data_IF_524704576148
#
_entry.id   IF_524704576148
#
_cell.length_a   1.000
_cell.length_b   1.000
_cell.length_c   1.000
_cell.angle_alpha   90.00
_cell.angle_beta   90.00
_cell.angle_gamma   90.00
#
_symmetry.space_group_name_H-M   'P 1'
#
loop_
_entity.id
_entity.type
_entity.pdbx_description
1 polymer ?
#
# COMPACT_ATOMS: atom_id res chain seq x y z
N UNK A 1 -9.87 6.53 28.58
CA UNK A 1 -9.44 6.95 27.98
C UNK A 1 -10.18 7.51 28.47
N UNK A 2 -10.32 9.08 28.62
CA UNK A 2 -11.39 9.67 28.93
C UNK A 2 -11.83 9.98 28.58
N UNK A 3 -11.53 10.68 27.77
CA UNK A 3 -12.72 11.32 27.17
C UNK A 3 -14.08 10.56 26.21
N UNK A 4 -14.18 9.89 27.15
CA UNK A 4 -15.26 9.30 26.39
C UNK A 4 -16.29 9.28 27.62
N UNK A 5 -15.98 10.15 28.40
CA UNK A 5 -16.70 10.37 29.78
C UNK A 5 -17.49 11.37 29.51
N UNK A 6 -16.78 12.40 29.01
CA UNK A 6 -18.19 13.39 28.94
C UNK A 6 -18.85 13.46 27.67
N UNK A 7 -19.45 13.00 27.62
CA UNK A 7 -20.59 13.19 26.65
C UNK A 7 -20.90 14.50 26.02
N UNK A 8 -20.29 15.02 24.87
CA UNK A 8 -20.75 16.26 24.64
C UNK A 8 -21.51 15.82 22.99
N UNK A 9 -21.84 16.78 22.80
CA UNK A 9 -22.67 16.59 21.27
C UNK A 9 -21.56 16.69 20.03
N UNK A 10 -20.28 17.52 20.52
CA UNK A 10 -19.10 17.37 19.75
C UNK A 10 -18.64 15.73 19.62
N UNK A 11 -18.39 15.46 20.92
CA UNK A 11 -17.71 14.40 20.55
C UNK A 11 -18.61 12.70 20.22
N UNK A 12 -19.73 12.88 20.49
CA UNK A 12 -20.24 11.84 19.86
C UNK A 12 -20.45 12.11 18.12
N UNK A 13 -20.27 13.33 17.53
CA UNK A 13 -20.13 13.51 16.54
C UNK A 13 -18.77 13.00 15.91
N UNK A 14 -17.79 13.45 16.63
CA UNK A 14 -16.47 13.19 15.92
C UNK A 14 -16.29 11.55 16.37
N UNK A 15 -17.45 11.28 17.29
CA UNK A 15 -16.82 9.65 17.48
C UNK A 15 -17.57 9.18 15.85
N UNK A 16 -18.43 9.62 14.81
CA UNK A 16 -19.34 9.15 14.00
C UNK A 16 -17.67 8.93 13.12
N UNK A 17 -17.31 10.06 13.00
CA UNK A 17 -16.20 10.58 12.11
C UNK A 17 -15.19 9.22 12.36
N UNK A 18 -14.68 9.61 13.66
CA UNK A 18 -13.64 8.28 13.71
C UNK A 18 -13.70 7.14 13.71
N UNK A 19 -15.75 6.51 13.53
CA UNK A 19 -15.75 5.75 13.59
C UNK A 19 -15.47 4.74 12.10
N UNK A 20 -16.21 6.27 11.21
CA UNK A 20 -15.93 5.93 10.01
C UNK A 20 -14.70 5.73 9.26
N UNK A 21 -13.13 6.52 9.74
CA UNK A 21 -12.46 6.35 9.18
C UNK A 21 -11.27 4.80 10.26
N UNK A 22 -11.37 4.89 11.21
CA UNK A 22 -11.52 3.64 11.72
C UNK A 22 -11.89 2.52 10.62
N UNK A 23 -12.95 2.09 10.60
CA UNK A 23 -13.95 0.88 9.13
C UNK A 23 -12.55 1.35 7.88
N UNK A 24 -12.68 2.23 7.68
CA UNK A 24 -12.03 2.31 6.24
C UNK A 24 -10.67 1.72 6.73
N UNK A 25 -9.94 2.32 7.94
CA UNK A 25 -8.20 2.01 7.46
C UNK A 25 -8.22 -0.14 8.03
N UNK A 26 -9.30 -0.26 8.73
CA UNK A 26 -9.52 -1.66 8.61
C UNK A 26 -9.64 -2.45 7.01
N UNK A 27 -10.40 -1.63 6.35
CA UNK A 27 -10.51 -2.10 5.13
C UNK A 27 -9.32 -2.89 3.80
N UNK A 28 -8.44 -1.63 4.78
CA UNK A 28 -7.56 -1.15 4.27
C UNK A 28 -6.60 -2.26 4.48
N UNK A 29 -6.22 -2.61 5.56
CA UNK A 29 -5.54 -3.82 6.39
C UNK A 29 -5.85 -5.03 5.45
N UNK A 30 -7.37 -5.27 5.21
CA UNK A 30 -8.04 -6.25 5.54
C UNK A 30 -7.40 -6.35 4.06
N UNK A 31 -7.21 -5.34 2.98
CA UNK A 31 -6.99 -5.26 1.85
C UNK A 31 -4.94 -5.38 1.54
N UNK A 32 -4.60 -5.22 2.33
CA UNK A 32 -3.30 -5.24 2.31
C UNK A 32 -2.87 -6.91 2.52
N UNK A 33 -3.87 -7.37 3.56
CA UNK A 33 -3.40 -8.90 4.04
C UNK A 33 -3.67 -9.83 2.72
N UNK A 34 -4.41 -9.08 1.90
CA UNK A 34 -5.09 -10.28 0.62
C UNK A 34 -4.13 -10.16 -0.54
N UNK A 35 -3.46 -9.05 -0.77
CA UNK A 35 -2.61 -8.82 -1.55
C UNK A 35 -1.94 -10.70 -1.20
N UNK A 36 -1.35 -10.54 -2.73
CA UNK A 36 -0.33 -11.61 -3.20
C UNK A 36 0.88 -11.41 -3.16
N UNK A 37 1.74 -11.98 -3.69
CA UNK A 37 3.41 -12.16 -3.43
C UNK A 37 3.72 -10.41 -3.88
N UNK A 38 4.74 -9.43 -2.95
CA UNK A 38 4.93 -8.47 -3.77
C UNK A 38 6.45 -8.43 -3.94
N UNK A 39 7.09 -7.76 -5.49
CA UNK A 39 7.93 -7.77 -5.62
C UNK A 39 8.09 -6.29 -6.03
N UNK A 40 9.29 -5.37 -5.24
CA UNK A 40 9.49 -3.90 -5.61
C UNK A 40 10.71 -4.16 -7.26
N UNK A 41 10.22 -3.74 -8.46
CA UNK A 41 10.81 -3.53 -9.43
C UNK A 41 9.83 -3.48 -10.52
N UNK A 42 10.61 -3.89 -11.79
CA UNK A 42 9.47 -3.71 -13.09
C UNK A 42 9.87 -4.87 -13.77
N UNK A 43 9.48 -5.33 -14.71
CA UNK A 43 9.36 -5.91 -16.10
C UNK A 43 9.72 -5.08 -17.36
N UNK A 44 11.31 -5.18 -17.58
CA UNK A 44 11.52 -4.52 -18.62
C UNK A 44 11.93 -5.61 -19.70
N UNK A 45 12.14 -4.71 -20.97
CA UNK A 45 12.76 -5.84 -22.10
C UNK A 45 13.52 -5.38 -22.78
N UNK A 46 15.32 -6.26 -22.61
CA UNK A 46 16.10 -6.11 -23.29
C UNK A 46 16.46 -6.51 -24.25
N UNK A 47 17.25 -5.70 -25.27
CA UNK A 47 17.76 -6.45 -26.38
C UNK A 47 17.66 -5.62 -27.74
N UNK A 48 18.20 -5.78 -29.01
CA UNK A 48 17.92 -5.31 -30.02
C UNK A 48 17.14 -5.89 -31.09
N UNK A 49 18.19 -7.41 -31.05
CA UNK A 49 17.66 -8.02 -31.90
C UNK A 49 16.36 -9.15 -31.27
N UNK A 50 17.17 -9.89 -30.57
CA UNK A 50 16.36 -10.29 -29.21
C UNK A 50 15.89 -9.71 -28.06
N UNK A 51 15.04 -9.34 -28.40
CA UNK A 51 14.39 -8.54 -27.05
C UNK A 51 13.79 -9.58 -25.73
N UNK A 52 14.32 -9.81 -24.60
CA UNK A 52 13.88 -10.74 -23.90
C UNK A 52 13.48 -9.85 -22.40
N UNK A 53 12.59 -10.56 -21.64
CA UNK A 53 11.93 -10.07 -20.31
C UNK A 53 12.95 -10.20 -19.43
N UNK A 54 13.16 -9.06 -18.51
CA UNK A 54 13.68 -9.19 -17.16
C UNK A 54 12.76 -8.40 -16.36
N UNK A 55 13.63 -8.94 -14.91
CA UNK A 55 12.85 -8.24 -14.25
C UNK A 55 14.01 -7.34 -13.53
N UNK A 56 13.51 -6.09 -13.48
CA UNK A 56 14.59 -5.00 -12.60
C UNK A 56 14.77 -4.43 -11.17
N UNK A 57 15.26 -4.65 -10.29
CA UNK A 57 15.69 -3.92 -9.05
C UNK A 57 16.55 -3.20 -9.19
N UNK A 58 16.48 -1.60 -8.86
CA UNK A 58 17.52 -1.11 -8.53
C UNK A 58 17.38 -0.65 -7.19
N UNK A 59 18.34 -1.03 -6.31
CA UNK A 59 18.96 -1.10 -4.91
C UNK A 59 20.38 -0.41 -4.87
N UNK A 60 20.69 0.32 -4.08
CA UNK A 60 21.90 1.09 -3.76
C UNK A 60 22.90 1.11 -5.02
N UNK A 61 21.97 1.99 -5.78
CA UNK A 61 22.29 2.80 -7.38
C UNK A 61 22.92 1.41 -8.23
N UNK A 62 22.52 0.47 -7.94
CA UNK A 62 22.85 -0.81 -8.48
C UNK A 62 21.73 -1.22 -9.22
N UNK A 63 21.88 -2.17 -10.79
CA UNK A 63 20.11 -2.67 -10.85
C UNK A 63 20.88 -3.94 -11.48
N UNK A 64 19.57 -4.74 -10.70
CA UNK A 64 20.28 -6.16 -10.78
C UNK A 64 18.97 -6.79 -11.40
N UNK A 65 19.50 -7.47 -12.51
CA UNK A 65 18.21 -8.45 -13.44
C UNK A 65 17.98 -9.87 -13.20
N UNK A 66 17.37 -10.33 -13.24
CA UNK A 66 16.71 -11.44 -13.61
C UNK A 66 15.96 -11.92 -14.81
N UNK A 67 16.74 -13.08 -15.77
CA UNK A 67 16.19 -12.96 -17.29
C UNK A 67 14.63 -13.71 -16.65
N UNK A 68 13.71 -13.58 -17.24
CA UNK A 68 12.41 -14.47 -16.56
C UNK A 68 11.95 -15.19 -18.01
N UNK A 69 12.24 -14.94 -18.98
CA UNK A 69 11.96 -16.13 -20.25
C UNK A 69 10.18 -15.86 -19.91
N UNK A 70 9.71 -16.38 -21.25
CA UNK A 70 8.66 -16.47 -21.31
C UNK A 70 7.36 -16.74 -20.86
N UNK A 71 7.71 -17.70 -19.57
CA UNK A 71 6.62 -18.65 -18.30
C UNK A 71 6.51 -17.74 -17.54
N UNK A 72 7.35 -16.49 -17.07
CA UNK A 72 7.26 -15.84 -15.50
C UNK A 72 7.50 -14.65 -15.77
N UNK A 73 6.87 -14.22 -17.02
CA UNK A 73 6.54 -12.78 -17.29
C UNK A 73 5.27 -12.36 -16.95
N UNK A 74 4.24 -13.12 -16.55
CA UNK A 74 3.38 -12.61 -15.78
C UNK A 74 3.15 -12.40 -14.91
N UNK A 75 3.82 -13.48 -14.26
CA UNK A 75 3.88 -13.37 -12.93
C UNK A 75 4.58 -12.56 -11.70
N UNK A 76 5.78 -12.41 -12.85
CA UNK A 76 6.63 -11.08 -12.42
C UNK A 76 5.81 -9.91 -12.46
N UNK A 77 5.08 -9.64 -13.15
CA UNK A 77 4.04 -8.69 -13.29
C UNK A 77 3.17 -8.51 -12.78
N UNK A 78 2.67 -9.16 -12.34
CA UNK A 78 1.64 -9.69 -11.28
C UNK A 78 1.95 -9.53 -9.62
N UNK A 79 3.33 -9.44 -9.21
CA UNK A 79 4.39 -9.10 -8.15
C UNK A 79 4.40 -7.77 -8.25
N UNK A 80 4.76 -7.20 -9.09
CA UNK A 80 5.50 -5.92 -9.15
C UNK A 80 3.74 -5.15 -9.60
N UNK A 81 2.47 -5.03 -9.95
CA UNK A 81 1.55 -5.17 -9.55
C UNK A 81 0.87 -4.75 -8.38
N UNK A 82 1.19 -5.47 -7.56
CA UNK A 82 1.11 -6.15 -6.42
C UNK A 82 1.78 -5.57 -5.50
N UNK A 83 2.88 -4.89 -5.56
CA UNK A 83 4.02 -3.96 -4.68
C UNK A 83 3.11 -2.67 -4.87
N UNK A 84 2.43 -2.66 -6.22
CA UNK A 84 2.25 -0.84 -6.32
C UNK A 84 0.76 -0.60 -5.68
N UNK A 85 0.30 -1.49 -5.64
CA UNK A 85 -1.31 -2.04 -4.81
C UNK A 85 -1.10 -1.68 -3.05
N UNK A 86 0.27 -2.22 -2.95
CA UNK A 86 0.31 -2.20 -1.70
C UNK A 86 1.21 -0.76 -0.95
N UNK A 87 1.87 0.02 -2.06
CA UNK A 87 1.60 0.83 -1.70
C UNK A 87 1.35 2.47 -1.73
N UNK A 88 -0.12 2.34 -2.54
CA UNK A 88 -1.52 2.97 -3.14
C UNK A 88 -2.41 2.59 -1.57
N UNK A 89 -1.78 1.12 -0.93
CA UNK A 89 -2.96 1.43 0.44
C UNK A 89 -2.16 1.92 1.35
N UNK A 90 -0.92 1.75 1.83
CA UNK A 90 0.12 2.15 2.58
C UNK A 90 -0.34 4.03 2.49
N UNK A 91 -0.58 4.37 1.45
CA UNK A 91 -0.77 6.00 1.14
C UNK A 91 -1.94 6.79 2.14
N UNK A 92 -3.24 5.22 0.95
CA UNK A 92 -4.43 5.48 1.98
C UNK A 92 -4.55 5.84 3.44
N UNK A 93 -3.98 4.11 4.25
CA UNK A 93 -4.01 4.65 5.60
C UNK A 93 -2.93 5.65 6.48
N UNK A 94 -2.09 5.91 5.59
CA UNK A 94 -1.77 7.42 6.41
C UNK A 94 -2.25 7.97 6.42
N UNK A 95 -2.64 8.66 4.97
CA UNK A 95 -4.09 10.04 4.95
C UNK A 95 -4.58 9.93 6.56
N UNK A 96 -5.21 8.61 6.50
CA UNK A 96 -6.84 8.24 7.30
C UNK A 96 -6.10 8.79 8.63
N UNK A 97 -4.99 7.64 8.91
CA UNK A 97 -4.54 7.97 10.43
C UNK A 97 -3.81 9.38 10.53
N UNK A 98 -3.47 10.01 9.72
CA UNK A 98 -2.90 11.32 9.78
C UNK A 98 -4.56 11.97 10.42
N UNK A 99 -5.47 11.64 9.68
CA UNK A 99 -6.65 12.37 10.31
C UNK A 99 -7.19 11.77 11.57
N UNK A 100 -6.79 10.82 12.29
CA UNK A 100 -7.23 10.27 13.16
C UNK A 100 -5.99 10.62 14.61
N UNK A 101 -4.79 11.01 14.32
CA UNK A 101 -4.03 11.60 15.07
C UNK A 101 -4.14 13.25 15.01
N UNK A 102 -4.86 14.15 14.43
CA UNK A 102 -5.56 15.26 14.39
C UNK A 102 -5.95 15.29 15.22
N UNK A 103 -7.17 14.74 15.26
CA UNK A 103 -8.44 14.41 16.06
C UNK A 103 -7.85 14.45 17.68
N UNK A 104 -7.40 13.12 17.73
CA UNK A 104 -6.46 13.14 19.18
C UNK A 104 -6.00 14.47 19.55
N UNK A 105 -5.12 15.11 18.72
CA UNK A 105 -4.27 16.18 19.29
C UNK A 105 -5.36 17.15 19.71
N UNK A 106 -6.86 17.15 19.68
CA UNK A 106 -7.56 18.23 19.65
C UNK A 106 -8.56 17.85 20.50
N UNK A 107 -8.23 17.01 21.50
CA UNK A 107 -9.22 16.59 22.51
C UNK A 107 -8.19 16.90 24.12
#
# INVERSE_FOLDING_TARGET
>A
MLYSIVIQRKEVCMNKHVGTIQRRVRKLQEAMGNLGPVMRGSVVVIGTRNKQPYFSLNKDKRTRLIYLGQTRVDLARQYSRNYKRLLAIVEDMTILNMELLKRDADL
#
